data_IF_369408410557
#
_entry.id   IF_369408410557
#
_cell.length_a   1.000
_cell.length_b   1.000
_cell.length_c   1.000
_cell.angle_alpha   90.00
_cell.angle_beta   90.00
_cell.angle_gamma   90.00
#
_symmetry.space_group_name_H-M   'P 1'
#
loop_
_entity.id
_entity.type
_entity.pdbx_description
1 polymer ?
#
# COMPACT_ATOMS: atom_id res chain seq x y z
N UNK A 1 3.37 -32.15 -4.43
CA UNK A 1 3.44 -30.86 -5.32
C UNK A 1 3.34 -29.87 -3.76
N UNK A 2 4.25 -28.91 -4.46
CA UNK A 2 4.73 -27.62 -2.90
C UNK A 2 3.03 -26.71 -3.16
N UNK A 3 2.67 -26.51 -2.02
CA UNK A 3 1.40 -25.61 -1.66
C UNK A 3 2.07 -24.14 -2.01
N UNK A 4 1.23 -23.16 -2.29
CA UNK A 4 1.63 -21.69 -2.73
C UNK A 4 1.70 -21.08 -1.26
N UNK A 5 2.44 -20.19 -1.43
CA UNK A 5 3.09 -19.26 -0.40
C UNK A 5 3.22 -17.84 -1.25
N UNK A 6 3.16 -16.66 -0.02
CA UNK A 6 3.14 -15.65 -0.13
C UNK A 6 3.67 -14.77 1.10
N UNK A 7 4.79 -14.17 0.48
CA UNK A 7 5.30 -12.82 1.87
C UNK A 7 4.83 -11.60 1.31
N UNK A 8 3.98 -10.88 2.40
CA UNK A 8 3.95 -9.77 2.32
C UNK A 8 4.47 -9.06 3.01
N UNK A 9 4.91 -7.73 2.65
CA UNK A 9 6.00 -6.97 2.69
C UNK A 9 5.64 -5.22 2.99
N UNK A 10 5.40 -5.22 4.03
CA UNK A 10 5.03 -3.16 4.11
C UNK A 10 6.33 -2.16 4.66
N UNK A 11 6.75 -1.50 3.30
CA UNK A 11 7.88 -0.67 3.58
C UNK A 11 7.24 0.48 4.32
N UNK A 12 7.33 1.13 5.12
CA UNK A 12 7.00 2.62 5.49
C UNK A 12 7.66 3.48 5.78
N UNK A 13 8.23 3.73 4.22
CA UNK A 13 9.15 5.41 3.80
C UNK A 13 8.75 6.44 4.39
N UNK A 14 7.40 6.83 4.96
CA UNK A 14 7.03 8.31 5.42
C UNK A 14 7.62 8.45 6.68
N UNK A 15 7.27 9.28 7.24
CA UNK A 15 7.48 9.84 8.85
C UNK A 15 6.39 9.42 9.64
N UNK A 16 5.13 9.23 9.13
CA UNK A 16 4.22 7.89 10.10
C UNK A 16 3.90 6.95 10.84
N UNK A 17 3.50 6.91 11.41
CA UNK A 17 2.97 5.36 11.99
C UNK A 17 1.63 4.88 11.47
N UNK A 18 1.57 3.81 10.86
CA UNK A 18 0.34 3.02 10.53
C UNK A 18 -0.13 2.02 11.36
N UNK A 19 -1.38 1.95 11.71
CA UNK A 19 -1.59 1.29 12.59
C UNK A 19 -2.87 0.53 11.96
N UNK A 20 -2.70 -1.12 12.26
CA UNK A 20 -3.70 -1.75 11.70
C UNK A 20 -4.77 -1.78 12.78
N UNK A 21 -5.98 -1.87 10.75
CA UNK A 21 -7.70 -1.91 11.49
C UNK A 21 -7.69 -3.06 12.16
N UNK A 22 -7.77 -3.23 13.50
CA UNK A 22 -7.66 -4.34 14.14
C UNK A 22 -8.80 -5.44 13.38
N UNK A 23 -10.20 -4.97 12.62
CA UNK A 23 -11.13 -5.68 12.42
C UNK A 23 -10.87 -5.84 10.28
N UNK A 24 -10.00 -5.68 9.87
CA UNK A 24 -9.42 -5.52 8.65
C UNK A 24 -9.25 -6.84 7.87
N UNK A 25 -8.14 -7.56 8.94
CA UNK A 25 -7.22 -8.23 8.32
C UNK A 25 -7.99 -9.61 7.96
N UNK A 26 -7.98 -10.07 7.08
CA UNK A 26 -9.02 -11.06 6.19
C UNK A 26 -8.01 -11.87 5.06
N UNK A 27 -8.41 -13.07 4.82
CA UNK A 27 -8.08 -14.04 4.35
C UNK A 27 -9.29 -14.63 3.04
N UNK A 28 -9.47 -14.43 2.24
CA UNK A 28 -10.47 -14.92 1.22
C UNK A 28 -10.26 -16.58 0.94
N UNK A 29 -9.23 -16.55 0.85
CA UNK A 29 -8.16 -18.02 0.48
C UNK A 29 -6.89 -18.17 0.88
N UNK A 30 -6.89 -19.55 1.54
CA UNK A 30 -5.36 -19.92 2.22
C UNK A 30 -5.59 -19.58 4.00
N UNK A 31 -4.40 -19.38 4.45
CA UNK A 31 -4.52 -19.51 5.82
C UNK A 31 -3.22 -18.64 6.25
N UNK A 32 -2.96 -18.30 7.46
CA UNK A 32 -2.16 -17.44 8.13
C UNK A 32 -0.92 -18.73 8.71
N UNK A 33 0.21 -17.95 8.42
CA UNK A 33 1.33 -19.38 8.82
C UNK A 33 1.18 -19.20 10.16
N UNK A 34 0.64 -19.95 10.98
CA UNK A 34 0.46 -19.88 12.50
C UNK A 34 1.67 -20.53 13.23
N UNK A 35 2.26 -21.08 12.40
CA UNK A 35 3.38 -21.84 13.08
C UNK A 35 4.85 -20.95 13.49
N UNK A 36 4.51 -19.41 13.11
CA UNK A 36 5.62 -18.37 13.17
C UNK A 36 5.00 -17.11 13.55
N UNK A 37 6.10 -16.38 14.19
CA UNK A 37 5.45 -15.10 15.05
C UNK A 37 5.16 -13.96 14.02
N UNK A 38 5.43 -14.16 12.76
CA UNK A 38 5.41 -13.33 11.57
C UNK A 38 3.91 -13.99 10.81
N UNK A 39 2.77 -14.40 11.58
CA UNK A 39 1.57 -14.95 11.04
C UNK A 39 0.69 -14.06 10.23
N UNK A 40 0.18 -12.65 10.95
CA UNK A 40 -0.49 -11.93 10.81
C UNK A 40 0.46 -10.46 10.37
N UNK A 41 -0.54 -9.62 9.72
CA UNK A 41 0.26 -8.40 9.62
C UNK A 41 0.04 -7.96 11.16
N UNK A 42 1.35 -6.35 11.34
CA UNK A 42 1.99 -6.21 12.83
C UNK A 42 0.75 -5.37 13.31
N UNK A 43 0.16 -4.81 14.54
CA UNK A 43 -0.65 -3.80 14.39
C UNK A 43 -0.10 -2.79 14.54
N UNK A 44 1.11 -2.40 14.36
CA UNK A 44 1.99 -0.62 13.99
C UNK A 44 2.91 -1.35 13.53
N UNK A 45 3.54 -0.10 12.43
CA UNK A 45 4.36 0.05 11.50
C UNK A 45 4.84 1.44 11.83
N UNK A 46 5.82 1.50 12.72
CA UNK A 46 6.33 2.66 13.15
C UNK A 46 6.84 3.42 11.79
N UNK A 47 7.39 5.18 11.55
CA UNK A 47 7.73 5.46 10.56
C UNK A 47 9.62 5.13 10.42
N UNK A 48 9.33 4.90 9.17
CA UNK A 48 11.29 4.46 8.35
C UNK A 48 11.12 2.83 8.75
N UNK A 49 9.93 2.11 9.54
CA UNK A 49 10.01 0.87 10.09
C UNK A 49 9.82 -0.45 8.67
N UNK A 50 9.71 -1.94 8.94
CA UNK A 50 8.98 -2.35 7.71
C UNK A 50 8.16 -3.48 8.61
N UNK A 51 6.86 -3.40 8.03
CA UNK A 51 6.06 -4.82 8.54
C UNK A 51 6.08 -5.79 7.72
N UNK A 52 5.77 -7.25 8.13
CA UNK A 52 6.15 -8.58 7.28
C UNK A 52 5.02 -9.58 8.12
N UNK A 53 4.17 -10.07 6.80
CA UNK A 53 3.59 -11.66 7.86
C UNK A 53 3.69 -12.14 6.70
N UNK A 54 3.18 -13.82 6.70
CA UNK A 54 3.12 -14.99 5.83
C UNK A 54 1.91 -15.62 5.42
N UNK A 55 1.65 -16.40 4.48
CA UNK A 55 0.30 -16.92 4.32
C UNK A 55 0.75 -17.84 3.57
N UNK A 56 -0.07 -19.15 3.38
CA UNK A 56 0.00 -20.12 2.67
C UNK A 56 -1.50 -20.66 2.23
N UNK A 57 -1.91 -21.68 0.93
CA UNK A 57 -3.26 -22.21 0.40
C UNK A 57 -3.66 -23.25 1.51
N UNK A 58 -4.55 -23.69 1.38
CA UNK A 58 -5.15 -24.26 2.97
C UNK A 58 -4.64 -25.65 2.03
N UNK A 59 -4.31 -26.33 0.91
CA UNK A 59 -4.17 -27.45 0.17
C UNK A 59 -3.82 -26.75 -1.03
N UNK A 60 -2.35 -27.97 -1.65
CA UNK A 60 -1.97 -27.95 -3.06
C UNK A 60 -3.47 -27.92 -4.21
N UNK A 61 -2.92 -27.35 -4.48
CA UNK A 61 -3.98 -26.48 -5.73
C UNK A 61 -4.96 -25.40 -5.42
N UNK A 62 -5.18 -24.79 -3.87
CA UNK A 62 -5.55 -23.64 -3.65
C UNK A 62 -4.80 -22.48 -3.88
N UNK A 63 -5.32 -21.49 -4.13
CA UNK A 63 -4.55 -19.74 -4.31
C UNK A 63 -4.39 -19.33 -2.88
N UNK A 64 -4.06 -18.04 -2.83
CA UNK A 64 -4.18 -17.33 -1.44
C UNK A 64 -4.61 -15.60 -1.85
N UNK A 65 -5.82 -15.37 -1.25
CA UNK A 65 -6.58 -14.21 -0.98
C UNK A 65 -6.46 -13.25 -0.14
N UNK A 66 -6.59 -11.98 0.10
CA UNK A 66 -6.80 -11.31 1.61
C UNK A 66 -6.55 -9.88 1.27
N UNK A 67 -6.85 -9.19 2.21
CA UNK A 67 -6.78 -7.83 2.46
C UNK A 67 -6.27 -7.63 3.55
N UNK A 68 -5.57 -6.57 4.34
CA UNK A 68 -5.45 -5.67 5.20
C UNK A 68 -5.23 -4.72 5.06
N UNK A 69 -5.73 -3.51 6.01
CA UNK A 69 -6.28 -2.10 5.98
C UNK A 69 -4.98 -1.70 7.34
N UNK A 70 -4.74 -0.08 6.98
CA UNK A 70 -4.17 0.37 8.06
C UNK A 70 -3.95 1.63 8.29
N UNK A 71 -4.60 2.39 9.42
CA UNK A 71 -4.72 4.36 8.86
C UNK A 71 -3.28 4.57 9.45
N UNK A 72 -3.17 5.38 9.00
CA UNK A 72 -2.05 7.13 9.15
C UNK A 72 -2.84 7.25 10.61
N UNK A 73 -1.50 7.08 11.47
CA UNK A 73 -2.03 8.35 12.71
C UNK A 73 -1.75 9.48 12.78
N UNK A 74 -2.44 10.30 12.96
CA UNK A 74 -2.38 11.69 13.07
C UNK A 74 -3.44 11.98 11.84
N UNK A 75 -4.07 11.51 10.70
CA UNK A 75 -4.41 12.09 9.64
C UNK A 75 -6.07 12.15 9.49
N UNK A 76 -6.57 11.78 10.39
CA UNK A 76 -8.18 12.01 10.94
C UNK A 76 -8.92 11.15 10.00
N UNK A 77 -9.83 11.55 9.10
CA UNK A 77 -11.18 11.23 8.52
C UNK A 77 -10.39 10.56 7.28
N UNK A 78 -9.48 10.64 6.64
CA UNK A 78 -8.69 9.88 4.87
C UNK A 78 -7.66 9.34 5.47
N UNK A 79 -7.23 8.90 6.56
CA UNK A 79 -6.44 7.95 6.91
C UNK A 79 -6.05 6.45 6.67
N UNK A 80 -6.85 6.26 5.70
CA UNK A 80 -7.62 4.91 5.81
C UNK A 80 -6.28 4.06 4.21
N UNK A 81 -5.73 3.13 4.42
CA UNK A 81 -4.38 2.63 3.34
C UNK A 81 -5.05 1.39 3.20
N UNK A 82 -5.68 0.49 2.06
CA UNK A 82 -5.92 -0.67 1.88
C UNK A 82 -5.08 -1.36 1.08
N UNK A 83 -4.35 -2.64 1.50
CA UNK A 83 -3.85 -3.63 0.45
C UNK A 83 -4.30 -4.71 0.35
N UNK A 84 -4.31 -5.24 -0.83
CA UNK A 84 -5.15 -6.48 -1.96
C UNK A 84 -4.18 -7.50 -2.57
N UNK A 85 -3.82 -8.43 -1.88
CA UNK A 85 -3.33 -9.75 -2.44
C UNK A 85 -4.17 -10.89 -3.30
N UNK A 86 -3.95 -11.26 -4.76
CA UNK A 86 -4.72 -12.70 -4.93
C UNK A 86 -3.69 -13.37 -5.85
N UNK A 87 -3.04 -14.55 -5.28
CA UNK A 87 -2.03 -14.87 -5.72
C UNK A 87 -3.28 -16.86 -6.74
N UNK A 88 -3.48 -16.77 -7.78
CA UNK A 88 -4.54 -17.61 -8.31
C UNK A 88 -3.29 -18.89 -8.26
N UNK A 89 -4.59 -20.14 -8.12
CA UNK A 89 -3.43 -21.29 -9.01
C UNK A 89 -3.17 -21.26 -10.19
N UNK A 90 -3.77 -21.07 -11.23
CA UNK A 90 -3.64 -20.57 -12.20
C UNK A 90 -3.84 -19.05 -12.52
N UNK A 91 -2.75 -18.54 -13.47
CA UNK A 91 -2.75 -16.91 -13.80
C UNK A 91 -1.55 -16.42 -13.31
N UNK A 92 -1.76 -14.62 -13.60
CA UNK A 92 -0.91 -13.99 -12.96
C UNK A 92 -1.40 -13.37 -11.36
N UNK A 93 -0.23 -13.15 -10.72
CA UNK A 93 -0.42 -12.84 -9.08
C UNK A 93 -0.82 -11.33 -9.14
N UNK A 94 -1.85 -10.51 -8.07
CA UNK A 94 -2.41 -9.43 -8.37
C UNK A 94 -1.92 -8.97 -6.70
N UNK A 95 -1.57 -7.46 -7.03
CA UNK A 95 -1.24 -6.72 -5.58
C UNK A 95 -1.89 -5.52 -6.13
N UNK A 96 -2.46 -4.71 -5.22
CA UNK A 96 -3.24 -4.06 -5.67
C UNK A 96 -3.69 -2.51 -4.26
N UNK A 97 -3.85 -1.62 -4.73
CA UNK A 97 -3.61 -0.55 -2.83
C UNK A 97 -4.67 0.12 -3.63
N UNK A 98 -4.76 0.73 -2.28
CA UNK A 98 -5.96 1.87 -2.11
C UNK A 98 -5.41 2.94 -0.91
N UNK A 99 -5.52 4.03 -1.05
CA UNK A 99 -4.87 5.41 -0.10
C UNK A 99 -6.23 5.97 -0.17
N UNK A 100 -7.12 6.79 0.74
CA UNK A 100 -8.33 7.26 0.84
C UNK A 100 -7.52 9.19 0.57
N UNK A 101 -5.95 9.26 1.07
CA UNK A 101 -5.53 10.92 1.04
C UNK A 101 -4.05 10.82 -0.47
N UNK A 102 -4.51 12.04 -0.56
CA UNK A 102 -3.61 11.93 -1.96
C UNK A 102 -2.20 12.71 -1.71
N UNK A 103 -1.96 12.87 -0.08
CA UNK A 103 -0.86 12.91 0.02
C UNK A 103 0.62 12.11 0.44
N UNK A 104 0.12 10.76 0.22
CA UNK A 104 0.98 9.30 -0.03
C UNK A 104 0.47 8.95 -1.19
N UNK A 105 1.25 7.87 -0.98
CA UNK A 105 1.17 6.47 -2.57
C UNK A 105 1.61 5.60 -2.24
N UNK A 106 1.12 4.39 -2.43
CA UNK A 106 1.53 2.76 -2.24
C UNK A 106 2.31 2.53 -3.66
N UNK A 107 3.49 2.41 -3.16
CA UNK A 107 4.42 1.71 -5.14
C UNK A 107 4.49 0.26 -4.56
N UNK A 108 3.84 -0.89 -5.48
CA UNK A 108 3.91 -2.42 -5.28
C UNK A 108 4.45 -2.75 -6.13
N UNK A 109 5.86 -3.64 -5.18
CA UNK A 109 6.85 -4.61 -6.10
C UNK A 109 6.42 -6.46 -6.10
N UNK A 110 5.66 -6.96 -6.84
CA UNK A 110 4.87 -8.55 -6.89
C UNK A 110 5.80 -9.18 -7.62
N UNK A 111 6.29 -10.42 -6.83
CA UNK A 111 6.91 -11.56 -7.55
C UNK A 111 5.79 -12.77 -8.02
N UNK A 112 6.52 -13.29 -8.51
CA UNK A 112 5.46 -14.31 -9.73
C UNK A 112 5.82 -15.73 -9.17
N UNK A 113 5.06 -16.50 -9.18
CA UNK A 113 4.98 -18.29 -9.01
C UNK A 113 4.30 -18.29 -8.07
N UNK A 114 5.00 -19.81 -7.40
CA UNK A 114 4.25 -20.59 -5.82
C UNK A 114 4.71 -19.90 -4.84
N UNK A 115 6.01 -19.52 -4.85
CA UNK A 115 6.53 -18.63 -3.54
C UNK A 115 6.60 -17.11 -3.56
N UNK A 116 5.14 -16.54 -3.73
CA UNK A 116 5.48 -14.81 -4.30
C UNK A 116 5.72 -14.17 -2.77
N UNK A 117 6.79 -13.13 -3.37
CA UNK A 117 6.55 -11.75 -2.17
C UNK A 117 5.80 -10.54 -2.74
N UNK A 118 5.05 -9.87 -2.34
CA UNK A 118 4.37 -8.72 -2.59
C UNK A 118 5.11 -7.30 -1.79
N UNK A 119 5.65 -6.59 -1.90
CA UNK A 119 6.14 -5.57 -0.98
C UNK A 119 5.37 -4.00 -1.34
N UNK A 120 4.89 -3.92 -0.76
CA UNK A 120 4.07 -2.57 -0.39
C UNK A 120 4.96 -0.88 0.44
N UNK A 121 5.26 0.01 -0.81
CA UNK A 121 6.47 0.87 -0.46
C UNK A 121 5.62 1.58 -0.13
N UNK A 122 4.78 2.00 1.21
CA UNK A 122 4.45 3.06 1.62
C UNK A 122 5.27 4.47 1.85
N UNK A 123 4.67 5.91 1.09
CA UNK A 123 5.71 6.82 1.01
C UNK A 123 4.84 8.24 0.61
N UNK A 124 5.81 9.32 1.02
CA UNK A 124 4.94 10.66 0.12
C UNK A 124 4.93 10.44 -0.99
N UNK A 125 4.05 10.93 -1.38
CA UNK A 125 3.39 11.96 -3.03
C UNK A 125 3.89 13.35 -3.13
N UNK A 126 5.31 12.94 -3.46
CA UNK A 126 5.75 14.11 -3.97
C UNK A 126 4.64 15.31 -5.03
N UNK A 127 4.34 16.24 -4.25
CA UNK A 127 3.51 17.38 -4.94
C UNK A 127 4.75 17.65 -6.52
N UNK A 128 3.84 17.60 -7.99
CA UNK A 128 4.16 17.57 -8.64
C UNK A 128 4.73 18.56 -8.36
N UNK A 129 6.27 19.00 -8.71
CA UNK A 129 7.20 20.37 -8.61
C UNK A 129 6.51 21.53 -9.44
N UNK A 130 5.90 22.94 -8.97
CA UNK A 130 5.93 23.97 -9.75
C UNK A 130 6.93 23.99 -11.05
N UNK A 131 8.06 23.34 -11.00
CA UNK A 131 8.74 23.54 -12.14
C UNK A 131 8.44 22.79 -13.22
N UNK A 132 7.32 22.34 -13.42
CA UNK A 132 6.86 21.05 -14.90
C UNK A 132 5.56 21.87 -15.62
N UNK A 133 5.83 23.28 -15.17
CA UNK A 133 5.27 24.35 -16.16
C UNK A 133 6.02 24.56 -17.36
N UNK A 134 6.58 23.55 -18.28
CA UNK A 134 6.88 23.34 -19.53
C UNK A 134 6.57 24.78 -19.63
N UNK A 135 6.65 25.81 -19.65
CA UNK A 135 6.61 27.31 -20.72
C UNK A 135 6.67 26.81 -22.18
N UNK A 136 5.88 26.28 -22.73
CA UNK A 136 5.08 26.17 -24.25
C UNK A 136 5.53 27.77 -24.49
N UNK A 137 6.39 28.14 -25.77
CA UNK A 137 6.38 29.37 -25.85
C UNK A 137 5.40 29.84 -26.88
N UNK A 138 4.26 28.95 -26.92
CA UNK A 138 3.15 29.43 -28.29
C UNK A 138 2.06 28.63 -28.04
N UNK A 139 1.73 29.16 -27.04
CA UNK A 139 0.54 29.15 -26.25
C UNK A 139 -0.30 30.69 -26.25
N UNK A 140 -0.80 31.52 -27.25
CA UNK A 140 -1.44 32.53 -27.00
C UNK A 140 -2.21 32.81 -25.58
N UNK A 141 -1.84 33.30 -24.20
CA UNK A 141 -2.78 34.32 -23.52
C UNK A 141 -4.34 33.77 -23.13
N UNK A 142 -4.05 33.03 -21.88
CA UNK A 142 -5.91 33.81 -20.73
C UNK A 142 -4.95 33.17 -19.89
N UNK A 143 -4.88 33.88 -18.69
CA UNK A 143 -5.28 32.61 -17.46
C UNK A 143 -6.04 34.00 -16.52
N UNK A 144 -7.43 33.94 -16.32
CA UNK A 144 -8.30 34.40 -15.35
C UNK A 144 -8.04 33.93 -14.24
N UNK A 145 -7.59 35.39 -13.43
CA UNK A 145 -7.49 35.23 -11.98
C UNK A 145 -7.20 34.93 -10.74
N UNK A 146 -5.73 35.40 -10.48
CA UNK A 146 -4.98 35.48 -8.80
C UNK A 146 -5.02 36.57 -8.42
N UNK A 147 -6.16 36.46 -7.26
CA UNK A 147 -5.89 37.91 -6.68
C UNK A 147 -5.64 36.95 -5.18
N UNK A 148 -4.34 37.23 -4.95
CA UNK A 148 -3.70 36.81 -3.40
C UNK A 148 -3.71 37.87 -2.50
N UNK A 149 -4.64 38.24 -1.57
CA UNK A 149 -4.64 38.72 -0.28
C UNK A 149 -4.41 37.99 0.96
N UNK A 150 -3.00 38.45 1.10
CA UNK A 150 -2.72 38.64 2.67
C UNK A 150 -2.30 39.86 3.39
N UNK A 151 -2.92 39.72 4.57
CA UNK A 151 -2.30 41.09 4.80
C UNK A 151 -1.25 40.68 5.96
N UNK A 152 -0.08 41.73 6.25
CA UNK A 152 1.02 41.45 6.80
C UNK A 152 0.61 41.99 8.10
N UNK A 153 1.08 41.93 9.20
CA UNK A 153 0.79 42.72 10.51
C UNK A 153 1.35 44.12 10.68
#
# INVERSE_FOLDING_TARGET
>A
MAAMELIVVVLNHTNEELSLDAQSPQLEQGEWMTDSAESQPPQEIRAGESGMWRCKARHVGAGIAGSAQYRIVGYGANDLVTLNWDVPVVGANKFEHSSETAEFGVEVLGGSGRQAVAVFVFGERRPPSPSACSVDPLASSTCPGAEAKWPVR
#
